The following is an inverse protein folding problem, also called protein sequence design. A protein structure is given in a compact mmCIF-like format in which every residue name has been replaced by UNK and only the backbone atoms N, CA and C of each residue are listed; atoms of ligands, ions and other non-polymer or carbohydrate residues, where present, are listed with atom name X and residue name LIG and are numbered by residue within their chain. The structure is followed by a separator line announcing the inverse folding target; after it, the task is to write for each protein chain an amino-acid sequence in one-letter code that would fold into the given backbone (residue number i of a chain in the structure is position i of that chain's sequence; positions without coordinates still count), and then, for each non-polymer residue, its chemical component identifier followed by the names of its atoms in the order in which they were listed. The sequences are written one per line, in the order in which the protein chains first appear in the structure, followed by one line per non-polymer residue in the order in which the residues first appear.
data_IF_666677013939
#
_entry.id   IF_666677013939
#
_cell.length_a   1.000
_cell.length_b   1.000
_cell.length_c   1.000
_cell.angle_alpha   90.00
_cell.angle_beta   90.00
_cell.angle_gamma   90.00
#
_symmetry.space_group_name_H-M   'P 1'
#
loop_
_entity.id
_entity.type
_entity.pdbx_description
1 polymer ?
#
# COMPACT_ATOMS: atom_id res chain seq x y z
N UNK A 1 16.80 -1.56 2.90
CA UNK A 1 17.47 -1.06 1.66
C UNK A 1 16.02 -0.79 1.40
N UNK A 2 15.13 -1.61 0.71
CA UNK A 2 13.78 -1.54 -0.05
C UNK A 2 12.95 0.14 1.14
N UNK A 3 12.74 -0.52 2.29
CA UNK A 3 11.96 0.44 3.16
C UNK A 3 12.53 2.05 3.17
N UNK A 4 13.93 2.35 2.98
CA UNK A 4 14.83 3.78 2.84
C UNK A 4 14.02 4.33 1.88
N UNK A 5 14.41 3.60 0.69
CA UNK A 5 13.89 4.23 -0.68
C UNK A 5 12.84 4.27 -0.78
N UNK A 6 11.59 3.93 0.29
CA UNK A 6 10.42 4.29 -0.03
C UNK A 6 10.22 5.46 1.21
N UNK A 7 10.47 5.33 1.99
CA UNK A 7 10.71 6.73 2.85
C UNK A 7 11.30 8.10 2.05
N UNK A 8 12.48 7.59 1.24
CA UNK A 8 13.09 9.01 0.80
C UNK A 8 12.27 9.21 -0.48
N UNK A 9 11.27 8.40 -1.32
CA UNK A 9 10.74 8.40 -2.30
C UNK A 9 9.42 9.71 -1.77
N UNK A 10 8.73 8.96 -0.94
CA UNK A 10 7.42 9.62 -0.59
C UNK A 10 8.03 11.35 0.39
N UNK A 11 8.92 11.00 0.87
CA UNK A 11 9.69 12.35 1.44
C UNK A 11 9.98 13.29 0.18
N UNK A 12 10.52 13.41 -0.86
CA UNK A 12 10.81 13.77 -2.17
C UNK A 12 9.24 13.83 -3.10
N UNK A 13 8.31 13.48 -2.61
CA UNK A 13 7.16 13.87 -3.54
C UNK A 13 6.00 14.56 -3.06
N UNK A 14 6.53 14.78 -1.28
CA UNK A 14 5.21 15.22 -0.41
C UNK A 14 4.26 14.31 -0.35
N UNK A 15 4.55 13.34 -0.14
CA UNK A 15 3.55 12.38 -0.21
C UNK A 15 4.04 11.53 1.43
N UNK A 16 2.94 10.82 1.94
CA UNK A 16 2.60 9.41 3.14
C UNK A 16 3.16 8.32 2.68
N UNK A 17 4.04 7.81 2.89
CA UNK A 17 4.22 6.05 2.99
C UNK A 17 2.61 5.36 3.73
N UNK A 18 2.18 4.10 2.97
CA UNK A 18 1.35 3.75 3.25
C UNK A 18 1.64 2.64 2.95
N UNK A 19 1.80 1.82 4.09
CA UNK A 19 2.12 0.08 3.86
C UNK A 19 1.25 -0.61 4.28
N UNK A 20 0.49 -1.89 3.29
CA UNK A 20 0.03 -2.81 3.50
C UNK A 20 0.54 -3.99 3.35
N UNK A 21 0.44 -4.73 4.69
CA UNK A 21 0.97 -6.00 5.09
C UNK A 21 -0.21 -6.90 4.77
N UNK A 22 0.09 -7.92 3.79
CA UNK A 22 -0.66 -8.70 3.08
C UNK A 22 -0.54 -10.24 3.45
N UNK A 23 -1.25 -10.82 3.51
CA UNK A 23 -0.69 -12.64 3.76
C UNK A 23 -1.73 -13.11 2.81
N UNK A 24 -0.93 -14.34 1.65
CA UNK A 24 -1.95 -14.88 1.31
C UNK A 24 -2.59 -16.18 1.57
N UNK A 25 -2.41 -16.72 2.80
CA UNK A 25 -3.15 -17.59 3.63
C UNK A 25 -4.48 -16.48 4.35
N UNK A 26 -4.46 -15.11 4.65
CA UNK A 26 -5.02 -14.19 5.35
C UNK A 26 -6.57 -14.06 4.50
N UNK A 27 -7.96 -14.68 4.54
CA UNK A 27 -9.14 -14.13 3.89
C UNK A 27 -9.07 -12.55 3.81
N UNK A 28 -8.80 -11.55 4.98
CA UNK A 28 -9.13 -10.28 5.43
C UNK A 28 -8.25 -9.62 4.25
N UNK A 29 -6.52 -10.27 4.04
CA UNK A 29 -6.17 -9.76 3.26
C UNK A 29 -6.92 -9.68 1.82
N UNK A 30 -7.65 -10.76 1.15
CA UNK A 30 -8.22 -10.37 -0.29
C UNK A 30 -9.41 -10.19 -0.17
N UNK A 31 -9.74 -9.98 0.91
CA UNK A 31 -11.34 -9.17 1.20
C UNK A 31 -10.29 -7.56 1.18
N UNK A 32 -9.66 -7.21 1.44
CA UNK A 32 -8.99 -5.71 1.50
C UNK A 32 -8.58 -5.18 -0.22
N UNK A 33 -7.76 -6.69 -0.93
CA UNK A 33 -7.46 -5.90 -2.47
C UNK A 33 -8.76 -5.84 -3.33
N UNK A 34 -9.95 -6.84 -3.03
CA UNK A 34 -11.09 -6.77 -3.57
C UNK A 34 -12.01 -5.98 -3.45
N UNK A 35 -12.37 -5.33 -2.13
CA UNK A 35 -13.35 -4.42 -2.37
C UNK A 35 -12.61 -2.89 -1.96
N UNK A 36 -11.40 -2.72 -1.20
CA UNK A 36 -11.05 -1.38 -0.93
C UNK A 36 -10.15 -1.08 -1.66
N UNK A 37 -9.14 -1.79 -2.33
CA UNK A 37 -7.59 -1.65 -3.35
C UNK A 37 -8.28 -1.51 -4.81
N UNK A 38 -9.50 -1.81 -5.12
CA UNK A 38 -9.92 -2.06 -6.44
C UNK A 38 -11.36 -0.61 -6.55
N UNK A 39 -11.41 -0.82 -5.22
CA UNK A 39 -12.22 0.73 -5.41
C UNK A 39 -11.35 2.13 -5.69
N UNK A 40 -12.17 1.98 -7.44
CA UNK A 40 -11.56 3.69 -8.17
C UNK A 40 -11.36 4.77 -7.24
N UNK A 41 -12.33 5.20 -6.35
CA UNK A 41 -12.28 6.12 -5.64
C UNK A 41 -10.85 6.13 -4.49
N UNK A 42 -11.02 5.19 -4.11
CA UNK A 42 -10.00 4.76 -3.01
C UNK A 42 -8.51 4.56 -3.58
N UNK A 43 -8.25 4.24 -5.21
CA UNK A 43 -8.17 4.36 -5.70
C UNK A 43 -6.62 5.46 -6.33
N UNK A 44 -7.82 6.48 -6.71
CA UNK A 44 -7.18 7.27 -6.47
C UNK A 44 -6.67 8.70 -5.70
N UNK A 45 -7.39 8.14 -4.66
CA UNK A 45 -7.11 8.99 -3.02
C UNK A 45 -5.39 8.78 -2.94
N UNK A 46 -5.33 6.77 -3.01
CA UNK A 46 -4.04 6.94 -2.97
C UNK A 46 -2.93 7.54 -3.84
N UNK A 47 -3.23 6.96 -4.62
CA UNK A 47 -2.38 7.73 -5.88
C UNK A 47 -1.63 8.75 -5.94
N UNK A 48 -2.94 10.05 -5.40
CA UNK A 48 -2.93 11.41 -5.16
C UNK A 48 -2.03 11.86 -3.72
N UNK A 49 -1.94 11.31 -2.57
CA UNK A 49 -1.31 11.62 -1.48
C UNK A 49 -0.08 10.53 -1.11
N UNK A 50 -0.45 9.18 -1.40
CA UNK A 50 0.53 8.59 -1.00
C UNK A 50 0.99 7.67 -1.94
N UNK A 51 2.66 6.99 -1.39
CA UNK A 51 3.38 5.78 -1.76
C UNK A 51 3.08 4.79 -1.70
N UNK A 52 2.40 3.96 -2.18
CA UNK A 52 1.28 3.25 -1.60
C UNK A 52 2.30 1.63 -1.65
N UNK A 53 2.66 1.07 -0.60
CA UNK A 53 3.79 -0.13 -0.31
C UNK A 53 2.94 -1.29 0.02
N UNK A 54 3.15 -2.43 -0.98
CA UNK A 54 2.76 -3.47 -0.49
C UNK A 54 3.69 -4.75 -0.03
N UNK A 55 3.37 -5.31 0.58
CA UNK A 55 4.26 -6.12 1.50
C UNK A 55 4.03 -7.54 1.62
N UNK A 56 4.26 -8.41 0.65
CA UNK A 56 3.72 -9.74 0.91
C UNK A 56 4.66 -10.87 2.48
N UNK A 57 4.08 -11.44 3.33
CA UNK A 57 4.68 -11.90 4.38
C UNK A 57 3.73 -13.47 4.02
N UNK A 58 4.44 -14.07 4.89
CA UNK A 58 4.31 -15.72 4.90
C UNK A 58 4.65 -15.70 6.29
N UNK A 59 3.54 -16.23 7.10
CA UNK A 59 3.36 -16.80 8.65
C UNK A 59 3.34 -18.15 8.55
#
# INVERSE_FOLDING_TARGET
MVQMQAKVAAAGQDKWLLVNLQSTTEFSSHMLNRDTWANEAVAQTISTNFIFWQVSIIF
#
